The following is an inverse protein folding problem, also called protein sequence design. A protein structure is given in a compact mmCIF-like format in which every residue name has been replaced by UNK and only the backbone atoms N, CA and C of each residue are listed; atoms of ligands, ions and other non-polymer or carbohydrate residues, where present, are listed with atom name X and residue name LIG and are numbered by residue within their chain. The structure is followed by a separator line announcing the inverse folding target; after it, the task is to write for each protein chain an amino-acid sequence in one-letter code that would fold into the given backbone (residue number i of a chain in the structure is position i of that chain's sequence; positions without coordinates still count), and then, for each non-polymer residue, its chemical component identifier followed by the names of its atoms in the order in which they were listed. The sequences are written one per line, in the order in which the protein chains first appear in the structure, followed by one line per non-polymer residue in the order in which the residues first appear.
data_IF_858743632392
#
_entry.id   IF_858743632392
#
_cell.length_a   1.000
_cell.length_b   1.000
_cell.length_c   1.000
_cell.angle_alpha   90.00
_cell.angle_beta   90.00
_cell.angle_gamma   90.00
#
_symmetry.space_group_name_H-M   'P 1'
#
loop_
_entity.id
_entity.type
_entity.pdbx_description
1 polymer ?
#
# COMPACT_ATOMS: atom_id res chain seq x y z
N UNK A 1 -12.22 -12.88 24.71
CA UNK A 1 -13.63 -12.11 23.98
C UNK A 1 -14.62 -12.86 24.48
N UNK A 2 -15.90 -12.27 25.07
CA UNK A 2 -16.68 -12.45 26.20
C UNK A 2 -18.10 -12.65 24.90
N UNK A 3 -19.04 -13.81 24.83
CA UNK A 3 -19.83 -14.15 23.98
C UNK A 3 -20.53 -13.05 23.60
N UNK A 4 -21.06 -12.12 24.53
CA UNK A 4 -22.28 -11.27 24.20
C UNK A 4 -20.85 -9.63 22.88
N UNK A 5 -20.09 -9.68 22.91
CA UNK A 5 -19.15 -9.02 21.83
C UNK A 5 -19.31 -9.80 20.31
N UNK A 6 -19.43 -10.83 20.53
CA UNK A 6 -19.57 -12.09 19.62
C UNK A 6 -20.93 -11.97 19.13
N UNK A 7 -21.86 -12.43 19.63
CA UNK A 7 -23.31 -11.97 19.51
C UNK A 7 -23.82 -11.06 19.00
N UNK A 8 -23.16 -9.61 19.17
CA UNK A 8 -23.85 -8.48 18.84
C UNK A 8 -22.65 -8.22 17.43
N UNK A 9 -21.80 -8.74 17.48
CA UNK A 9 -21.07 -8.98 15.84
C UNK A 9 -21.93 -9.80 14.79
N UNK A 10 -22.17 -11.03 14.95
CA UNK A 10 -22.55 -12.11 14.12
C UNK A 10 -24.24 -11.30 13.56
N UNK A 11 -25.05 -10.71 14.35
CA UNK A 11 -26.30 -10.52 14.53
C UNK A 11 -26.18 -8.70 13.27
N UNK A 12 -25.01 -8.47 13.04
CA UNK A 12 -24.71 -7.38 12.58
C UNK A 12 -24.23 -7.56 11.41
N UNK A 13 -23.64 -8.68 11.08
CA UNK A 13 -23.14 -9.41 9.54
C UNK A 13 -24.63 -9.43 9.00
N UNK A 14 -25.81 -10.47 9.55
CA UNK A 14 -26.40 -10.81 9.60
C UNK A 14 -27.55 -9.51 8.77
N UNK A 15 -27.38 -8.72 9.32
CA UNK A 15 -28.41 -7.24 9.56
C UNK A 15 -27.52 -7.11 7.91
N UNK A 16 -26.40 -6.92 7.52
CA UNK A 16 -25.48 -6.39 6.29
C UNK A 16 -25.83 -7.18 5.23
N UNK A 17 -26.05 -8.47 5.25
CA UNK A 17 -26.35 -9.68 4.51
C UNK A 17 -27.63 -9.70 3.85
N UNK A 18 -28.48 -9.17 4.79
CA UNK A 18 -29.98 -8.52 4.75
C UNK A 18 -30.08 -7.50 3.66
N UNK A 19 -29.20 -6.32 4.17
CA UNK A 19 -29.22 -5.37 2.90
C UNK A 19 -28.27 -5.62 1.68
N UNK A 20 -27.79 -6.78 1.59
CA UNK A 20 -27.35 -7.25 0.27
C UNK A 20 -25.37 -6.99 0.43
N UNK A 21 -24.85 -6.66 1.22
CA UNK A 21 -24.05 -6.55 1.60
C UNK A 21 -23.06 -7.88 2.56
N UNK A 22 -21.76 -7.64 1.67
CA UNK A 22 -20.90 -8.92 2.03
C UNK A 22 -19.61 -8.67 2.59
N UNK A 23 -19.23 -9.42 3.62
CA UNK A 23 -18.08 -9.15 4.35
C UNK A 23 -17.08 -9.38 3.49
N UNK A 24 -15.69 -8.50 3.54
CA UNK A 24 -14.62 -8.74 2.39
C UNK A 24 -14.02 -9.94 2.43
N UNK A 25 -14.26 -10.87 3.74
CA UNK A 25 -13.83 -12.11 3.83
C UNK A 25 -13.64 -13.25 3.29
N UNK A 26 -15.21 -13.29 3.37
CA UNK A 26 -16.77 -14.08 2.67
C UNK A 26 -16.31 -13.96 1.24
N UNK A 27 -16.50 -12.26 0.89
CA UNK A 27 -16.16 -12.24 -0.61
C UNK A 27 -15.09 -12.76 -1.64
N UNK A 28 -14.07 -12.88 -0.56
CA UNK A 28 -12.84 -12.75 -1.37
C UNK A 28 -12.82 -14.78 -1.23
N UNK A 29 -13.47 -15.52 -0.52
CA UNK A 29 -13.35 -16.96 -0.36
C UNK A 29 -11.98 -17.39 0.27
N UNK A 30 -12.25 -18.64 0.24
CA UNK A 30 -11.15 -19.32 1.80
C UNK A 30 -9.54 -19.25 1.25
N UNK A 31 -9.40 -18.46 0.30
CA UNK A 31 -7.80 -17.80 -0.15
C UNK A 31 -7.39 -16.19 0.52
N UNK A 32 -9.09 -15.43 1.16
CA UNK A 32 -9.06 -14.26 1.50
C UNK A 32 -7.54 -13.46 1.04
N UNK A 33 -7.27 -13.24 -0.30
CA UNK A 33 -6.07 -12.72 -0.94
C UNK A 33 -6.28 -11.14 -0.70
N UNK A 34 -5.54 -10.28 0.31
CA UNK A 34 -5.70 -8.77 0.01
C UNK A 34 -4.38 -8.36 -0.73
N UNK A 35 -3.75 -9.03 -1.58
CA UNK A 35 -2.68 -8.55 -2.39
C UNK A 35 -3.17 -7.77 -3.28
N UNK A 36 -4.06 -8.09 -4.54
CA UNK A 36 -4.77 -7.43 -5.19
C UNK A 36 -5.45 -6.26 -4.68
N UNK A 37 -5.92 -5.84 -3.69
CA UNK A 37 -6.63 -5.25 -3.46
C UNK A 37 -5.52 -4.12 -2.72
N UNK A 38 -4.35 -4.22 -2.46
CA UNK A 38 -3.33 -3.02 -2.11
C UNK A 38 -2.68 -3.07 -3.34
N UNK A 39 -2.55 -3.63 -3.97
CA UNK A 39 -1.40 -3.48 -5.80
C UNK A 39 -2.71 -2.51 -6.51
N UNK A 40 -3.68 -2.82 -6.44
CA UNK A 40 -4.91 -2.14 -7.11
C UNK A 40 -5.10 -1.02 -6.23
N UNK A 41 -4.19 0.07 -5.01
CA UNK A 41 -4.48 0.98 -4.28
C UNK A 41 -5.85 1.38 -3.53
N UNK A 42 -6.73 -0.09 -3.80
CA UNK A 42 -7.89 -0.24 -2.72
C UNK A 42 -8.01 -0.29 -1.38
N UNK A 43 -7.03 -1.21 -0.93
CA UNK A 43 -6.93 -0.96 0.74
C UNK A 43 -5.07 -0.14 0.76
N UNK A 44 -5.34 0.44 1.74
CA UNK A 44 -3.52 0.23 2.27
C UNK A 44 -3.40 0.16 3.84
N UNK A 45 -2.16 -0.03 4.43
CA UNK A 45 -2.64 -0.32 6.15
C UNK A 45 -2.40 0.91 6.73
N UNK A 46 -3.20 0.76 7.71
CA UNK A 46 -3.29 2.09 8.85
C UNK A 46 -1.94 2.62 9.18
N UNK A 47 -2.05 3.68 9.68
CA UNK A 47 -0.93 4.75 9.99
C UNK A 47 -0.53 4.08 11.17
N UNK A 48 -1.33 3.73 12.36
CA UNK A 48 -0.93 3.18 13.81
C UNK A 48 -1.86 1.98 13.94
N UNK A 49 -1.32 0.88 14.18
CA UNK A 49 -1.86 -0.43 14.48
C UNK A 49 -2.75 -0.90 15.61
N UNK A 50 -4.57 -0.92 15.92
CA UNK A 50 -4.93 -0.92 16.90
C UNK A 50 -4.99 -2.10 17.33
N UNK A 51 -5.14 -2.62 18.86
CA UNK A 51 -5.14 -3.94 19.72
C UNK A 51 -5.87 -4.57 19.12
N UNK A 52 -7.37 -4.65 18.40
CA UNK A 52 -8.07 -5.75 17.63
C UNK A 52 -8.50 -5.12 16.66
N UNK A 53 -6.95 -5.40 15.54
CA UNK A 53 -7.64 -4.96 14.43
C UNK A 53 -7.68 -6.07 13.75
N UNK A 54 -9.16 -6.11 12.30
CA UNK A 54 -9.14 -7.11 11.43
C UNK A 54 -7.96 -6.89 10.20
N UNK A 55 -8.11 -7.63 9.35
CA UNK A 55 -7.80 -7.93 8.05
C UNK A 55 -6.23 -7.16 7.93
N UNK A 56 -5.20 -7.03 9.12
CA UNK A 56 -4.10 -7.07 9.16
C UNK A 56 -3.85 -5.56 9.68
N UNK A 57 -4.41 -4.52 10.20
CA UNK A 57 -5.09 -3.19 9.76
C UNK A 57 -5.00 -2.33 8.50
N UNK A 58 -5.83 -3.09 7.62
CA UNK A 58 -5.83 -2.69 6.16
C UNK A 58 -6.72 -2.05 6.37
N UNK A 59 -7.37 -0.74 5.89
CA UNK A 59 -8.44 0.13 5.76
C UNK A 59 -8.90 0.27 4.03
N UNK A 60 -9.89 0.79 3.86
CA UNK A 60 -10.29 1.27 2.46
C UNK A 60 -9.27 2.79 2.28
N UNK A 61 -8.90 2.53 1.15
CA UNK A 61 -8.49 4.28 0.50
C UNK A 61 -9.95 4.87 0.06
N UNK A 62 -9.21 6.00 -0.71
CA UNK A 62 -11.03 6.75 -1.06
C UNK A 62 -10.99 6.42 -2.43
N UNK A 63 -10.27 5.66 -3.37
CA UNK A 63 -10.33 4.70 -4.77
C UNK A 63 -11.42 3.32 -3.97
N UNK A 64 -10.79 2.74 -3.04
CA UNK A 64 -11.56 1.33 -2.17
C UNK A 64 -12.69 1.82 -1.65
N UNK A 65 -13.48 3.06 -1.18
CA UNK A 65 -14.13 3.17 -0.74
C UNK A 65 -15.52 3.42 -1.87
N UNK A 66 -15.16 3.17 -2.98
CA UNK A 66 -16.42 2.74 -4.18
C UNK A 66 -16.69 1.94 -4.20
N UNK A 67 -16.06 0.82 -3.98
CA UNK A 67 -16.58 -0.68 -3.74
C UNK A 67 -16.70 -1.35 -2.18
N UNK A 68 -15.97 -0.54 -1.12
CA UNK A 68 -15.71 -1.19 0.30
C UNK A 68 -16.50 0.16 1.26
N UNK A 69 -17.44 -0.58 2.34
CA UNK A 69 -17.62 0.11 2.96
C UNK A 69 -16.72 -0.21 4.41
N UNK A 70 -16.02 0.74 4.91
CA UNK A 70 -15.57 0.24 6.42
C UNK A 70 -16.21 0.65 7.53
N UNK A 71 -16.34 -0.18 8.34
CA UNK A 71 -16.76 0.35 9.82
C UNK A 71 -16.16 0.03 11.04
N UNK A 72 -15.69 1.43 11.50
CA UNK A 72 -14.21 1.27 12.14
C UNK A 72 -14.69 1.11 13.60
N UNK A 73 -15.89 1.30 14.06
CA UNK A 73 -15.96 0.82 15.40
C UNK A 73 -15.94 -0.84 15.56
N UNK A 74 -16.05 -1.50 14.31
CA UNK A 74 -16.21 -3.18 14.59
C UNK A 74 -15.02 -3.51 13.93
N UNK A 75 -13.78 -2.78 13.25
CA UNK A 75 -13.23 -3.32 12.43
C UNK A 75 -13.37 -3.96 11.43
N UNK A 76 -14.14 -3.67 10.71
CA UNK A 76 -15.35 -4.49 9.66
C UNK A 76 -14.83 -4.06 8.29
N UNK A 77 -14.60 -4.82 7.05
CA UNK A 77 -14.81 -4.03 5.78
C UNK A 77 -16.02 -4.59 5.06
N UNK A 78 -16.85 -4.29 4.53
CA UNK A 78 -18.01 -4.83 3.80
C UNK A 78 -17.77 -4.22 2.23
N UNK A 79 -18.58 -5.40 1.41
CA UNK A 79 -18.48 -5.09 -0.07
C UNK A 79 -19.82 -4.14 -0.04
N UNK A 80 -19.72 -3.08 -0.75
CA UNK A 80 -20.51 -2.19 -0.97
C UNK A 80 -22.12 -3.06 -1.73
N UNK A 81 -23.18 -3.29 -1.44
CA UNK A 81 -24.02 -3.48 -2.17
C UNK A 81 -24.34 -3.42 -4.01
N UNK A 82 -24.32 -4.44 -4.36
CA UNK A 82 -24.36 -4.44 -6.30
C UNK A 82 -22.93 -4.42 -6.73
N UNK A 83 -21.80 -3.61 -5.79
CA UNK A 83 -20.39 -3.29 -6.14
C UNK A 83 -19.77 -4.90 -6.31
N UNK A 84 -19.61 -6.19 -5.63
CA UNK A 84 -19.28 -7.25 -6.05
C UNK A 84 -19.05 -7.31 -7.45
N UNK A 85 -19.44 -7.66 -8.55
CA UNK A 85 -19.14 -7.61 -9.84
C UNK A 85 -17.67 -6.27 -10.41
N UNK A 86 -18.07 -5.50 -9.83
CA UNK A 86 -17.85 -4.43 -10.46
C UNK A 86 -16.20 -4.51 -9.26
N UNK A 87 -16.01 -5.19 -7.99
CA UNK A 87 -14.93 -4.99 -7.32
C UNK A 87 -14.37 -6.61 -7.94
N UNK A 88 -14.69 -7.18 -8.68
CA UNK A 88 -14.27 -8.82 -9.13
C UNK A 88 -13.63 -8.12 -10.55
N UNK A 89 -14.30 -7.05 -11.33
CA UNK A 89 -13.56 -6.51 -12.34
C UNK A 89 -12.45 -6.16 -12.24
N UNK A 90 -12.60 -5.10 -11.19
CA UNK A 90 -11.70 -4.60 -11.19
C UNK A 90 -10.37 -4.97 -10.47
N UNK A 91 -10.41 -5.97 -9.60
CA UNK A 91 -9.31 -7.33 -8.96
C UNK A 91 -8.78 -8.10 -10.41
N UNK A 92 -9.31 -8.11 -11.43
CA UNK A 92 -8.49 -9.03 -12.30
C UNK A 92 -7.74 -7.23 -13.27
N UNK A 93 -7.47 -6.57 -12.68
CA UNK A 93 -6.40 -5.64 -13.41
C UNK A 93 -5.03 -5.69 -12.32
N UNK A 94 -5.13 -6.26 -11.55
CA UNK A 94 -3.79 -6.48 -10.81
C UNK A 94 -2.64 -6.57 -11.92
N UNK A 95 -1.76 -5.58 -11.28
CA UNK A 95 -0.92 -5.24 -12.39
C UNK A 95 0.16 -6.62 -12.27
N UNK A 96 0.13 -7.64 -11.03
CA UNK A 96 0.92 -8.30 -10.99
C UNK A 96 0.54 -9.55 -10.38
N UNK A 97 -0.60 -10.62 -10.14
CA UNK A 97 -1.17 -11.06 -9.72
C UNK A 97 -0.16 -12.58 -9.33
N UNK A 98 0.68 -12.79 -9.52
CA UNK A 98 2.14 -13.85 -9.23
C UNK A 98 2.74 -13.19 -8.25
N UNK A 99 2.83 -11.71 -7.86
CA UNK A 99 3.46 -11.03 -7.04
C UNK A 99 3.50 -11.68 -5.22
N UNK A 100 4.41 -11.73 -4.95
CA UNK A 100 4.67 -12.40 -3.43
C UNK A 100 4.01 -11.20 -2.82
N UNK A 101 2.57 -11.54 -1.83
CA UNK A 101 2.41 -10.19 -1.02
C UNK A 101 2.42 -11.31 0.09
N UNK A 102 2.73 -10.32 1.61
CA UNK A 102 2.67 -10.81 2.80
C UNK A 102 1.77 -9.60 3.60
N UNK A 103 0.75 -9.95 4.08
CA UNK A 103 -0.23 -8.89 4.82
C UNK A 103 0.56 -8.20 6.37
N UNK A 104 1.18 -9.22 6.18
CA UNK A 104 2.67 -8.35 8.05
C UNK A 104 3.62 -7.74 7.53
N UNK A 105 4.02 -7.78 5.74
CA UNK A 105 5.29 -7.22 5.33
C UNK A 105 4.77 -6.52 4.25
N UNK A 106 4.40 -5.11 5.57
CA UNK A 106 3.35 -4.13 4.20
C UNK A 106 3.33 -2.62 5.10
N UNK A 107 4.20 -1.77 4.14
CA UNK A 107 4.44 -0.14 4.56
C UNK A 107 3.19 0.50 3.76
N UNK A 108 2.83 2.02 4.20
CA UNK A 108 3.21 2.68 5.09
C UNK A 108 2.96 2.57 6.58
N UNK A 109 3.95 2.65 7.47
CA UNK A 109 4.34 2.16 8.85
C UNK A 109 4.03 3.75 9.41
N UNK A 110 4.02 4.08 10.97
CA UNK A 110 4.27 5.08 11.38
C UNK A 110 5.08 5.80 11.34
N UNK A 111 6.00 4.99 11.51
CA UNK A 111 7.50 6.09 11.45
C UNK A 111 7.77 6.65 9.91
N UNK A 112 6.94 6.29 9.12
CA UNK A 112 7.12 6.96 7.35
C UNK A 112 5.95 8.25 7.50
N UNK A 113 4.90 8.14 8.17
CA UNK A 113 4.21 9.56 8.48
C UNK A 113 4.72 10.38 9.45
N UNK A 114 5.60 9.85 10.55
CA UNK A 114 6.04 11.00 11.68
C UNK A 114 7.31 11.03 10.68
N UNK A 115 7.62 10.89 9.69
CA UNK A 115 9.51 11.41 9.07
C UNK A 115 8.49 12.71 7.90
N UNK A 116 7.43 12.47 7.41
CA UNK A 116 6.73 13.16 6.67
C UNK A 116 6.07 14.51 7.35
N UNK A 117 5.59 14.33 8.07
CA UNK A 117 5.16 15.66 9.52
C UNK A 117 6.50 15.93 9.88
N UNK A 118 7.73 15.76 9.87
CA UNK A 118 8.65 15.89 10.53
C UNK A 118 9.26 17.60 9.17
N UNK A 119 8.95 16.63 7.89
CA UNK A 119 9.74 17.23 6.55
C UNK A 119 8.13 18.08 6.40
N UNK A 120 7.67 18.24 6.56
CA UNK A 120 6.70 19.25 6.82
C UNK A 120 6.87 20.27 7.62
N UNK A 121 6.84 20.05 8.87
CA UNK A 121 6.92 21.10 9.97
C UNK A 121 8.18 21.91 9.52
N UNK A 122 9.71 21.22 9.22
CA UNK A 122 11.21 21.75 9.39
C UNK A 122 11.21 22.44 7.74
N UNK A 123 10.33 21.92 6.92
CA UNK A 123 9.63 22.53 5.77
C UNK A 123 9.37 24.53 5.93
N UNK A 124 9.35 25.02 7.28
CA UNK A 124 8.98 26.38 7.50
C UNK A 124 8.06 26.92 6.12
N UNK A 125 8.96 28.16 5.33
CA UNK A 125 7.90 29.06 4.41
C UNK A 125 7.98 28.56 3.06
N UNK A 126 8.92 27.28 2.93
CA UNK A 126 9.57 26.99 1.39
C UNK A 126 8.78 26.11 1.12
N UNK A 127 7.54 26.70 0.10
CA UNK A 127 6.64 25.93 -0.65
C UNK A 127 6.91 25.35 -1.48
N UNK A 128 7.95 24.66 -1.84
CA UNK A 128 8.36 23.61 -2.73
C UNK A 128 8.52 22.33 -1.76
N UNK A 129 9.49 22.79 -0.16
CA UNK A 129 9.62 21.73 0.53
C UNK A 129 7.72 21.26 1.26
N UNK A 130 7.12 22.12 1.17
CA UNK A 130 6.19 22.13 2.17
C UNK A 130 5.29 21.45 0.57
N UNK A 131 4.78 21.58 -0.32
CA UNK A 131 4.07 21.07 -0.75
C UNK A 131 4.80 19.19 -1.62
N UNK A 132 6.04 19.18 -1.41
CA UNK A 132 6.64 17.87 -1.53
C UNK A 132 6.03 17.16 -0.25
N UNK A 133 5.94 17.29 0.94
CA UNK A 133 5.85 17.11 1.79
C UNK A 133 4.27 16.62 1.94
N UNK A 134 3.85 17.18 1.84
CA UNK A 134 2.29 17.02 1.34
C UNK A 134 1.91 15.71 -0.02
N UNK A 135 2.76 16.04 -0.64
CA UNK A 135 2.36 14.98 -1.89
C UNK A 135 2.62 13.66 -1.73
N UNK A 136 4.34 13.94 -1.09
CA UNK A 136 4.40 12.49 -0.01
C UNK A 136 3.09 11.81 1.02
N UNK A 137 2.72 12.68 1.70
CA UNK A 137 2.08 12.31 2.29
C UNK A 137 0.26 12.02 1.47
N UNK A 138 -0.56 12.40 0.82
CA UNK A 138 -1.33 11.73 0.14
C UNK A 138 -0.84 10.27 -0.60
N UNK A 139 1.08 10.14 -1.01
CA UNK A 139 0.73 8.96 -1.79
C UNK A 139 0.89 7.91 -0.87
N UNK A 140 1.74 8.49 0.19
CA UNK A 140 1.57 6.89 1.30
C UNK A 140 -0.19 6.71 1.76
N UNK A 141 -1.02 7.72 1.66
CA UNK A 141 -2.60 7.63 1.88
C UNK A 141 -3.01 6.59 0.92
N UNK A 142 -2.11 5.95 -0.25
CA UNK A 142 -2.43 5.83 -1.58
C UNK A 142 -1.91 4.03 -1.42
N UNK A 143 -1.11 3.86 -0.18
CA UNK A 143 0.11 2.75 0.12
C UNK A 143 0.84 2.66 -0.60
N UNK A 144 1.37 4.21 -1.34
CA UNK A 144 3.10 3.81 -1.86
C UNK A 144 3.49 3.95 -0.88
N UNK A 145 5.04 4.16 -0.67
CA UNK A 145 6.32 3.63 0.21
C UNK A 145 7.28 4.87 -0.81
N UNK A 146 7.67 5.56 0.11
CA UNK A 146 9.14 6.54 0.09
C UNK A 146 10.49 5.40 -0.34
N UNK A 147 11.05 5.71 -1.45
CA UNK A 147 12.42 4.83 -1.58
C UNK A 147 13.14 4.83 -0.38
N UNK A 148 13.12 6.16 0.20
CA UNK A 148 14.33 6.37 1.26
C UNK A 148 14.31 5.37 2.31
N UNK A 149 13.09 4.82 2.85
CA UNK A 149 12.28 4.45 3.99
C UNK A 149 12.62 2.62 3.50
N UNK A 150 12.49 2.65 2.32
CA UNK A 150 12.87 1.20 1.30
C UNK A 150 14.04 0.57 1.91
N UNK A 151 14.83 1.63 1.16
CA UNK A 151 16.56 1.55 1.54
C UNK A 151 17.03 1.56 2.94
N UNK A 152 15.54 2.33 3.71
CA UNK A 152 16.70 1.94 4.90
C UNK A 152 16.13 0.79 5.62
N UNK A 153 15.25 0.53 5.10
CA UNK A 153 14.79 -0.95 5.81
C UNK A 153 15.55 -2.43 4.77
N UNK A 154 15.83 -2.34 3.84
CA UNK A 154 16.17 -3.31 3.19
C UNK A 154 18.02 -3.24 2.58
N UNK A 155 18.49 -2.05 3.00
CA UNK A 155 19.54 -1.72 2.49
C UNK A 155 19.79 -1.75 0.86
N UNK A 156 18.40 -1.70 0.04
CA UNK A 156 18.75 -1.79 -1.37
C UNK A 156 18.41 0.21 -1.53
N UNK A 157 19.60 0.23 -2.53
CA UNK A 157 19.61 1.80 -2.90
C UNK A 157 19.67 1.51 -3.99
N UNK A 158 20.12 3.23 -4.75
CA UNK A 158 19.77 3.52 -6.45
C UNK A 158 20.57 2.48 -6.91
N UNK A 159 22.01 2.32 -6.31
CA UNK A 159 22.58 1.48 -7.00
C UNK A 159 22.83 -0.13 -7.16
N UNK A 160 21.90 -0.93 -6.62
CA UNK A 160 21.45 -1.84 -6.63
C UNK A 160 20.22 -1.68 -7.78
N UNK A 161 19.34 -0.89 -7.59
CA UNK A 161 18.06 -0.86 -8.93
C UNK A 161 18.93 -0.88 -10.08
N UNK A 162 20.13 -0.01 -10.33
CA UNK A 162 20.66 -0.14 -11.24
C UNK A 162 21.55 -1.07 -11.60
N UNK A 163 21.83 -2.04 -10.96
CA UNK A 163 22.55 -3.51 -11.58
C UNK A 163 21.45 -4.16 -11.67
N UNK A 164 20.15 -4.25 -10.63
CA UNK A 164 19.19 -5.09 -11.57
C UNK A 164 18.38 -4.71 -12.35
N UNK A 165 18.98 -3.51 -13.23
CA UNK A 165 18.16 -2.97 -14.54
C UNK A 165 17.07 -2.80 -14.23
N UNK A 166 16.90 -1.82 -12.69
CA UNK A 166 15.26 -1.06 -12.64
C UNK A 166 15.18 -0.19 -13.12
N UNK A 167 16.08 0.71 -12.53
CA UNK A 167 16.54 2.34 -12.94
C UNK A 167 18.19 2.20 -14.24
N UNK A 168 17.99 3.25 -15.00
CA UNK A 168 18.70 3.89 -15.56
C UNK A 168 19.29 5.09 -15.25
N UNK A 169 20.58 5.50 -15.51
CA UNK A 169 21.42 6.90 -15.33
C UNK A 169 20.03 7.76 -16.00
N UNK A 170 20.06 9.16 -15.84
CA UNK A 170 19.36 9.99 -16.37
C UNK A 170 20.08 10.77 -16.76
N UNK A 171 20.36 11.14 -18.44
CA UNK A 171 21.38 11.80 -19.23
C UNK A 171 21.13 13.27 -18.93
N UNK A 172 19.93 13.82 -19.05
CA UNK A 172 19.51 15.31 -18.76
C UNK A 172 18.59 15.67 -17.67
N UNK A 173 18.76 16.44 -16.76
CA UNK A 173 18.19 17.04 -15.58
C UNK A 173 17.40 18.08 -16.15
N UNK A 174 16.01 17.71 -15.75
CA UNK A 174 14.86 19.13 -16.09
C UNK A 174 15.36 20.35 -14.97
N UNK A 175 15.83 20.18 -13.81
CA UNK A 175 16.34 20.88 -13.07
C UNK A 175 17.01 20.34 -11.92
N UNK A 176 18.05 21.36 -11.06
CA UNK A 176 18.66 20.93 -9.83
C UNK A 176 18.14 19.80 -9.36
N UNK A 177 16.80 19.93 -8.67
CA UNK A 177 15.96 19.06 -7.75
C UNK A 177 15.34 17.38 -8.63
N UNK A 178 15.82 17.66 -9.64
CA UNK A 178 15.22 15.81 -10.47
C UNK A 178 16.14 14.74 -9.92
N UNK A 179 15.44 13.54 -10.37
CA UNK A 179 15.86 12.32 -9.95
C UNK A 179 16.90 12.21 -10.81
N UNK A 180 18.62 11.72 -10.02
CA UNK A 180 19.30 11.29 -10.86
C UNK A 180 19.31 9.96 -12.22
N UNK A 181 18.10 9.47 -11.62
CA UNK A 181 17.41 8.16 -12.38
C UNK A 181 16.19 8.25 -13.38
N UNK A 182 16.38 7.71 -14.14
CA UNK A 182 14.73 7.27 -14.61
C UNK A 182 14.40 5.56 -14.72
N UNK A 183 13.06 5.44 -14.26
CA UNK A 183 12.63 4.14 -14.09
C UNK A 183 12.35 3.60 -15.70
N UNK A 184 13.02 2.11 -15.59
CA UNK A 184 12.96 1.27 -16.95
C UNK A 184 11.25 0.57 -16.75
N UNK A 185 11.36 0.40 -18.30
CA UNK A 185 9.85 -0.20 -18.31
C UNK A 185 9.88 -1.44 -17.08
N UNK A 186 10.98 -2.20 -16.79
CA UNK A 186 10.87 -3.57 -15.95
C UNK A 186 10.78 -2.91 -14.47
N UNK A 187 11.07 -1.64 -14.11
CA UNK A 187 11.12 -0.97 -12.99
C UNK A 187 10.05 -0.69 -12.79
N UNK A 188 9.14 -0.11 -13.79
CA UNK A 188 7.61 0.59 -13.91
C UNK A 188 6.95 -0.56 -13.03
N UNK A 189 7.06 -1.77 -13.02
CA UNK A 189 6.23 -2.92 -12.31
C UNK A 189 6.13 -2.61 -11.02
N UNK A 190 7.66 -1.95 -10.18
CA UNK A 190 7.61 -1.79 -8.67
C UNK A 190 7.72 -0.42 -8.32
N UNK A 191 8.25 0.48 -9.22
CA UNK A 191 8.39 1.99 -8.80
C UNK A 191 7.46 2.36 -9.31
N UNK A 192 7.25 3.93 -8.90
CA UNK A 192 6.45 5.36 -9.37
C UNK A 192 7.53 6.45 -9.47
N UNK A 193 7.38 7.51 -10.36
CA UNK A 193 7.85 8.72 -9.92
C UNK A 193 6.52 9.54 -9.80
N UNK A 194 6.19 10.29 -8.67
CA UNK A 194 5.18 11.36 -8.57
C UNK A 194 5.73 12.96 -8.84
N UNK A 195 5.32 13.14 -10.39
CA UNK A 195 5.77 14.32 -11.19
C UNK A 195 4.76 15.23 -10.35
N UNK A 196 5.37 16.36 -10.52
CA UNK A 196 6.57 17.33 -10.80
C UNK A 196 7.45 17.43 -9.14
N UNK A 197 6.98 16.34 -8.56
CA UNK A 197 7.87 16.66 -6.81
C UNK A 197 9.14 15.63 -7.16
N UNK A 198 9.37 14.95 -8.09
CA UNK A 198 10.62 13.93 -8.18
C UNK A 198 10.39 13.37 -7.01
N UNK A 199 9.06 12.29 -6.47
CA UNK A 199 9.32 11.63 -5.32
C UNK A 199 9.34 10.28 -6.16
N UNK A 200 10.71 9.81 -5.68
CA UNK A 200 10.89 7.74 -6.48
C UNK A 200 10.19 6.91 -5.33
N UNK A 201 8.75 6.22 -5.85
CA UNK A 201 7.93 5.61 -4.78
C UNK A 201 8.51 3.92 -5.14
N UNK A 202 7.98 3.29 -3.95
CA UNK A 202 7.22 1.85 -3.91
C UNK A 202 6.45 1.93 -4.61
N UNK A 203 5.31 1.15 -5.33
CA UNK A 203 3.94 0.92 -5.72
C UNK A 203 3.19 -0.05 -4.16
N UNK A 204 2.36 0.22 -4.65
CA UNK A 204 1.48 -0.30 -2.83
C UNK A 204 1.92 -1.14 -3.35
N UNK A 205 1.94 -2.70 -2.46
CA UNK A 205 2.04 -4.33 -2.42
C UNK A 205 3.23 -4.75 -2.79
N UNK A 206 3.99 -3.79 -3.74
CA UNK A 206 5.52 -4.30 -4.61
C UNK A 206 6.58 -4.33 -3.44
N UNK A 207 6.07 -4.14 -2.28
CA UNK A 207 7.69 -3.55 -1.47
C UNK A 207 8.85 -5.25 -1.55
N UNK A 208 7.89 -5.90 -1.11
CA UNK A 208 8.37 -7.40 -0.89
C UNK A 208 8.53 -7.79 -2.26
N UNK A 209 8.28 -8.02 -3.17
CA UNK A 209 8.60 -8.45 -4.85
C UNK A 209 9.67 -7.30 -5.08
N UNK A 210 10.17 -6.19 -4.53
CA UNK A 210 10.93 -5.34 -5.30
C UNK A 210 12.16 -6.04 -4.55
N UNK A 211 11.76 -6.27 -3.15
CA UNK A 211 12.87 -6.75 -2.35
C UNK A 211 13.78 -7.89 -2.63
N UNK A 212 13.33 -8.99 -3.06
CA UNK A 212 13.01 -10.23 -3.44
C UNK A 212 13.77 -10.21 -5.02
N UNK A 213 13.39 -9.30 -6.18
CA UNK A 213 14.24 -8.98 -7.09
C UNK A 213 15.56 -8.59 -6.59
N UNK A 214 15.94 -7.70 -5.69
CA UNK A 214 16.99 -7.51 -5.48
C UNK A 214 17.74 -8.01 -4.64
N UNK A 215 17.48 -8.54 -4.01
CA UNK A 215 18.18 -9.77 -2.93
C UNK A 215 17.44 -10.69 -2.47
N UNK A 216 17.01 -11.91 -3.40
CA UNK A 216 16.13 -13.16 -2.99
C UNK A 216 16.40 -13.62 -1.77
N UNK A 217 17.86 -13.63 -1.70
CA UNK A 217 18.71 -14.74 -0.51
C UNK A 217 17.85 -13.78 0.95
N UNK A 218 18.30 -12.36 0.96
CA UNK A 218 17.55 -11.83 2.05
C UNK A 218 16.35 -11.47 2.54
N UNK A 219 15.54 -11.66 0.98
CA UNK A 219 13.90 -11.75 1.00
C UNK A 219 13.00 -12.77 1.44
N UNK A 220 14.39 -14.14 1.09
CA UNK A 220 13.46 -15.71 1.32
C UNK A 220 12.43 -15.70 3.00
N UNK A 221 13.44 -15.19 3.71
CA UNK A 221 12.43 -15.97 4.91
C UNK A 221 10.90 -15.05 4.99
N UNK A 222 11.40 -13.25 4.27
CA UNK A 222 9.31 -13.20 4.52
C UNK A 222 9.09 -13.34 3.34
N UNK A 223 9.44 -14.22 2.22
CA UNK A 223 8.22 -14.94 1.40
C UNK A 223 8.08 -16.34 1.72
N UNK A 224 8.77 -16.82 2.53
CA UNK A 224 8.55 -18.05 2.73
C UNK A 224 7.87 -18.20 4.41
N UNK A 225 7.57 -17.44 5.25
CA UNK A 225 6.52 -17.96 6.39
C UNK A 225 5.46 -17.10 5.82
N UNK A 226 4.23 -18.20 6.79
CA UNK A 226 2.96 -18.16 6.42
C UNK A 226 2.77 -16.52 6.91
#
# INVERSE_FOLDING_TARGET
MSSAVFDIRWNRILRAREQGQEELTDFLGPRADLGPLVRLGLIRRREVNGEFQRYHGYVPTPKGSEYLLHIPEKELILVRQQRGAALMAELRKDPAPDAVFKPTYAEPTHEQFELVRQMREQAGRDVWKVQRADHLRDRLMEGYMDLRMFTKRTGIGEGVLMRHMLCTPRSERAHDRALQIEITPSGARFLAVADPWELLLVRPGMELPLFERCDPMAAAYHCALP
#
